data_IF_081059013764
#
_entry.id   IF_081059013764
#
_cell.length_a   1.000
_cell.length_b   1.000
_cell.length_c   1.000
_cell.angle_alpha   90.00
_cell.angle_beta   90.00
_cell.angle_gamma   90.00
#
_symmetry.space_group_name_H-M   'P 1'
#
loop_
_entity.id
_entity.type
_entity.pdbx_description
1 polymer ?
#
# COMPACT_ATOMS: atom_id res chain seq x y z
N UNK A 1 -1.74 10.60 1.64
CA UNK A 1 -1.56 9.10 1.73
C UNK A 1 -3.12 8.48 0.96
N UNK A 2 -2.70 7.52 0.01
CA UNK A 2 -4.55 6.75 0.01
C UNK A 2 -3.84 5.45 0.28
N UNK A 3 -4.94 5.04 0.57
CA UNK A 3 -5.22 3.59 0.82
C UNK A 3 -6.27 2.74 0.47
N UNK A 4 -6.62 1.93 -0.02
CA UNK A 4 -8.26 1.33 -0.38
C UNK A 4 -8.07 0.17 -0.75
N UNK A 5 -9.11 -0.42 -0.55
CA UNK A 5 -9.00 -1.90 -0.80
C UNK A 5 -10.26 -2.31 -1.54
N UNK A 6 -10.34 -3.17 -2.87
CA UNK A 6 -11.80 -3.89 -2.95
C UNK A 6 -11.50 -5.58 -3.23
N UNK A 7 -12.91 -5.63 -3.46
CA UNK A 7 -12.80 -7.68 -3.55
C UNK A 7 -12.45 -7.52 -4.53
N UNK A 8 -11.58 -8.61 -5.18
CA UNK A 8 -11.30 -9.38 -6.47
C UNK A 8 -11.77 -10.32 -7.16
N UNK A 9 -12.10 -11.29 -5.66
CA UNK A 9 -12.79 -12.52 -5.99
C UNK A 9 -13.46 -13.16 -4.42
N UNK A 10 -14.37 -14.02 -4.40
CA UNK A 10 -15.00 -14.21 -3.64
C UNK A 10 -14.00 -15.07 -2.34
N UNK A 11 -12.37 -14.88 -2.86
CA UNK A 11 -11.60 -15.21 -1.35
C UNK A 11 -10.30 -14.33 -1.80
N UNK A 12 -10.44 -13.59 -2.50
CA UNK A 12 -9.28 -12.20 -2.50
C UNK A 12 -9.98 -11.03 -2.48
N UNK A 13 -8.93 -10.21 -1.87
CA UNK A 13 -9.08 -8.63 -2.20
C UNK A 13 -7.81 -8.27 -2.55
N UNK A 14 -7.70 -6.64 -3.44
CA UNK A 14 -5.96 -6.19 -3.43
C UNK A 14 -6.61 -4.30 -2.79
N UNK A 15 -5.31 -4.42 -2.39
CA UNK A 15 -5.22 -3.42 -1.81
C UNK A 15 -4.31 -2.66 -2.54
N UNK A 16 -4.59 -1.18 -2.91
CA UNK A 16 -3.79 -0.27 -3.57
C UNK A 16 -3.10 1.06 -2.56
N UNK A 17 -2.12 0.95 -2.15
CA UNK A 17 -1.40 2.55 -1.63
C UNK A 17 -0.70 3.21 -2.13
N UNK A 18 -0.80 4.42 -1.83
CA UNK A 18 -0.23 5.13 -3.04
C UNK A 18 0.65 6.55 -1.62
N UNK A 19 1.63 7.08 -1.91
CA UNK A 19 2.21 8.24 -1.52
C UNK A 19 2.09 8.98 -2.75
N UNK A 20 1.61 9.91 -2.44
CA UNK A 20 1.52 11.53 -3.58
C UNK A 20 2.13 12.05 -2.51
N UNK A 21 2.63 13.32 -3.59
CA UNK A 21 3.56 14.93 -3.64
C UNK A 21 3.11 15.39 -4.44
N UNK A 22 1.97 16.31 -4.12
CA UNK A 22 1.36 17.21 -4.63
C UNK A 22 0.64 16.53 -6.21
N UNK A 23 1.26 16.47 -7.62
CA UNK A 23 0.54 15.87 -8.58
C UNK A 23 1.51 14.54 -8.99
N UNK A 24 2.13 14.31 -8.08
CA UNK A 24 3.07 12.91 -8.49
C UNK A 24 2.82 11.88 -7.53
N UNK A 25 2.39 10.65 -8.17
CA UNK A 25 2.68 9.64 -7.49
C UNK A 25 4.24 8.60 -7.07
N UNK A 26 4.69 9.36 -5.89
CA UNK A 26 6.07 9.26 -6.02
C UNK A 26 6.45 7.63 -5.50
N UNK A 27 5.36 6.53 -4.66
CA UNK A 27 5.44 5.57 -4.75
C UNK A 27 3.96 4.86 -5.23
N UNK A 28 3.48 3.51 -5.23
CA UNK A 28 2.93 2.65 -5.51
C UNK A 28 2.68 1.08 -5.21
N UNK A 29 1.88 0.93 -4.28
CA UNK A 29 2.05 -0.60 -4.38
C UNK A 29 0.44 -0.85 -3.94
N UNK A 30 0.57 -2.49 -4.94
CA UNK A 30 -0.25 -3.37 -4.65
C UNK A 30 -0.17 -4.65 -4.29
N UNK A 31 -1.23 -5.24 -3.51
CA UNK A 31 -0.95 -6.41 -3.08
C UNK A 31 -2.50 -6.74 -3.28
N UNK A 32 -2.45 -8.48 -3.34
CA UNK A 32 -3.64 -9.40 -3.24
C UNK A 32 -3.09 -9.89 -1.95
N UNK A 33 -4.59 -10.02 -1.40
CA UNK A 33 -4.72 -10.86 0.26
C UNK A 33 -5.86 -11.96 0.11
N UNK A 34 -5.94 -13.06 1.27
CA UNK A 34 -6.63 -13.98 0.92
C UNK A 34 -8.01 -13.34 1.59
N UNK A 35 -7.66 -12.47 2.42
CA UNK A 35 -9.09 -12.01 3.40
C UNK A 35 -8.84 -10.48 3.42
N UNK A 36 -10.30 -10.12 3.68
CA UNK A 36 -10.56 -8.93 4.05
C UNK A 36 -10.00 -7.84 4.98
N UNK A 37 -10.04 -9.07 6.21
CA UNK A 37 -8.86 -8.43 7.42
C UNK A 37 -7.25 -7.93 6.99
N UNK A 38 -7.03 -8.52 6.58
CA UNK A 38 -5.62 -8.64 5.85
C UNK A 38 -5.15 -6.91 4.76
N UNK A 39 -6.87 -7.09 4.49
CA UNK A 39 -6.92 -6.21 3.70
C UNK A 39 -7.16 -4.27 4.43
N UNK A 40 -7.73 -4.51 5.21
CA UNK A 40 -8.09 -3.54 6.53
C UNK A 40 -6.90 -3.24 7.36
N UNK A 41 -5.72 -4.16 7.70
CA UNK A 41 -4.41 -4.19 8.06
C UNK A 41 -4.11 -3.78 7.28
N UNK A 42 -4.00 -3.88 6.15
CA UNK A 42 -2.60 -3.18 5.50
C UNK A 42 -2.83 -1.96 4.69
N UNK A 43 -4.31 -1.35 4.95
CA UNK A 43 -4.43 0.43 5.01
C UNK A 43 -4.28 1.06 5.66
N UNK A 44 -5.00 0.09 7.37
CA UNK A 44 -4.36 1.13 8.17
C UNK A 44 -2.63 1.42 8.33
N UNK A 45 -1.94 0.06 8.26
CA UNK A 45 -0.58 0.05 8.87
C UNK A 45 0.24 1.01 7.59
N UNK A 46 -0.66 0.99 6.37
CA UNK A 46 0.09 1.99 5.21
C UNK A 46 0.08 3.28 6.04
N UNK A 47 -0.92 3.90 6.29
CA UNK A 47 -1.39 5.14 6.43
C UNK A 47 -0.25 5.38 8.16
N UNK A 48 0.18 4.34 9.11
CA UNK A 48 0.91 4.63 10.15
C UNK A 48 2.53 4.59 9.59
N UNK A 49 2.50 3.85 8.43
CA UNK A 49 4.09 3.16 8.73
C UNK A 49 4.77 3.88 7.11
N UNK A 50 3.82 4.43 6.29
CA UNK A 50 4.41 4.70 5.34
C UNK A 50 5.68 5.54 4.54
N UNK A 51 5.65 6.26 5.66
CA UNK A 51 7.85 7.24 5.60
C UNK A 51 8.65 5.90 5.42
N UNK A 52 8.75 5.07 6.68
CA UNK A 52 9.92 3.94 6.99
C UNK A 52 9.88 3.30 5.77
N UNK A 53 8.31 2.82 5.24
CA UNK A 53 8.86 2.15 3.78
C UNK A 53 9.00 2.10 2.62
N UNK A 54 8.77 4.01 2.32
CA UNK A 54 9.47 4.66 1.49
C UNK A 54 10.92 4.97 1.27
N UNK A 55 11.06 5.00 2.46
CA UNK A 55 12.42 5.24 3.35
C UNK A 55 13.23 3.94 2.65
N UNK A 56 13.03 3.17 3.60
CA UNK A 56 13.51 1.42 3.23
C UNK A 56 13.37 1.18 1.58
N UNK A 57 12.57 1.14 0.74
CA UNK A 57 12.49 0.92 -0.69
C UNK A 57 13.51 1.89 -1.70
N UNK A 58 13.85 3.16 -0.86
CA UNK A 58 14.40 3.78 -1.41
C UNK A 58 15.65 3.63 -1.58
N UNK A 59 16.13 3.43 -0.43
CA UNK A 59 17.67 3.07 0.08
C UNK A 59 17.84 1.79 -0.14
N UNK A 60 17.08 0.95 -0.81
CA UNK A 60 17.65 -0.64 -1.08
C UNK A 60 17.71 -0.39 -2.53
N UNK A 61 16.44 0.47 -3.03
CA UNK A 61 16.67 0.47 -4.48
C UNK A 61 17.75 1.41 -5.54
N UNK A 62 18.54 1.93 -4.30
CA UNK A 62 19.57 3.48 -5.25
C UNK A 62 20.60 3.04 -4.52
N UNK A 63 20.79 1.40 -3.86
CA UNK A 63 22.67 1.85 -3.20
C UNK A 63 22.94 0.61 -4.43
#
# INVERSE_FOLDING_TARGET
MISDYHQLTNRTYVVHCELKEDYLTKFSMEFTVPTEKDAQHLCENWERDYEEIYAFTMSTLTN
#
